data_IF_914751374115
#
_entry.id   IF_914751374115
#
_cell.length_a   1.000
_cell.length_b   1.000
_cell.length_c   1.000
_cell.angle_alpha   90.00
_cell.angle_beta   90.00
_cell.angle_gamma   90.00
#
_symmetry.space_group_name_H-M   'P 1'
#
loop_
_entity.id
_entity.type
_entity.pdbx_description
1 polymer ?
#
# COMPACT_ATOMS: atom_id res chain seq x y z
N UNK A 1 -2.26 4.88 18.36
CA UNK A 1 -2.82 3.81 18.28
C UNK A 1 -2.56 2.86 17.36
N UNK A 2 -3.55 2.67 16.30
CA UNK A 2 -3.50 1.65 15.46
C UNK A 2 -2.63 1.55 13.96
N UNK A 3 -2.10 3.47 13.69
CA UNK A 3 -0.65 3.40 12.49
C UNK A 3 0.40 2.61 13.17
N UNK A 4 0.34 3.01 14.55
CA UNK A 4 2.01 3.02 15.50
C UNK A 4 2.33 1.22 15.26
N UNK A 5 0.81 0.72 15.63
CA UNK A 5 1.17 -1.12 15.77
C UNK A 5 0.95 -1.34 14.05
N UNK A 6 0.74 -0.58 13.34
CA UNK A 6 0.92 -1.19 12.26
C UNK A 6 2.18 -0.97 11.62
N UNK A 7 2.79 -0.04 11.69
CA UNK A 7 4.64 0.64 11.96
C UNK A 7 5.38 -0.82 12.40
N UNK A 8 5.00 -0.82 13.47
CA UNK A 8 5.67 -1.55 14.63
C UNK A 8 5.90 -3.33 13.91
N UNK A 9 4.54 -3.64 13.08
CA UNK A 9 4.59 -4.90 12.47
C UNK A 9 4.66 -4.98 11.15
N UNK A 10 4.70 -3.92 10.52
CA UNK A 10 4.87 -4.38 9.12
C UNK A 10 6.15 -3.55 8.62
N UNK A 11 6.89 -2.49 9.15
CA UNK A 11 7.90 -1.59 8.87
C UNK A 11 9.46 -2.52 8.36
N UNK A 12 8.97 -3.70 9.73
CA UNK A 12 10.63 -4.71 9.47
C UNK A 12 10.67 -5.82 8.27
N UNK A 13 9.31 -5.86 8.27
CA UNK A 13 9.32 -7.17 7.32
C UNK A 13 9.28 -6.12 5.96
N UNK A 14 8.55 -4.83 5.69
CA UNK A 14 9.37 -4.24 4.52
C UNK A 14 10.67 -3.81 4.35
N UNK A 15 11.39 -3.31 5.28
CA UNK A 15 12.77 -3.19 5.53
C UNK A 15 13.67 -4.31 4.78
N UNK A 16 12.77 -5.65 5.47
CA UNK A 16 13.76 -6.77 4.69
C UNK A 16 13.31 -7.36 3.68
N UNK A 17 12.19 -6.93 3.10
CA UNK A 17 11.79 -7.26 1.63
C UNK A 17 12.61 -6.32 0.64
N UNK A 18 12.67 -5.11 0.86
CA UNK A 18 13.43 -3.82 0.08
C UNK A 18 15.29 -4.45 0.33
N UNK A 19 15.34 -4.99 1.67
CA UNK A 19 16.90 -5.45 1.31
C UNK A 19 17.13 -6.71 0.08
N UNK A 20 16.06 -7.45 0.29
CA UNK A 20 15.89 -8.75 -0.85
C UNK A 20 15.90 -8.14 -2.36
N UNK A 21 14.80 -7.25 -2.43
CA UNK A 21 14.64 -6.45 -3.73
C UNK A 21 15.77 -5.48 -3.84
N UNK A 22 16.87 -5.55 -3.15
CA UNK A 22 18.37 -4.52 -3.77
C UNK A 22 18.98 -5.71 -4.25
N UNK A 23 19.23 -6.78 -3.33
CA UNK A 23 19.96 -7.82 -3.33
C UNK A 23 19.99 -8.20 -5.11
N UNK A 24 18.61 -8.73 -5.48
CA UNK A 24 18.34 -9.52 -6.57
C UNK A 24 18.30 -8.54 -8.11
N UNK A 25 18.27 -6.94 -7.45
CA UNK A 25 18.71 -6.18 -8.72
C UNK A 25 20.27 -5.86 -8.73
N UNK A 26 20.49 -5.37 -10.35
CA UNK A 26 21.72 -4.93 -10.26
C UNK A 26 21.82 -3.57 -10.47
N UNK A 27 20.99 -2.66 -10.43
CA UNK A 27 21.00 -1.44 -10.16
C UNK A 27 20.92 -0.86 -8.89
N UNK A 28 21.29 0.04 -8.48
CA UNK A 28 20.77 0.41 -6.92
C UNK A 28 19.23 1.28 -7.26
N UNK A 29 18.79 0.94 -5.87
CA UNK A 29 17.26 1.32 -5.65
C UNK A 29 17.23 2.32 -4.62
N UNK A 30 16.47 3.25 -4.89
CA UNK A 30 15.67 4.53 -4.01
C UNK A 30 14.77 3.78 -3.87
N UNK A 31 14.65 3.81 -2.19
CA UNK A 31 13.45 3.36 -1.39
C UNK A 31 12.87 4.71 -1.02
N UNK A 32 11.71 5.22 -1.84
CA UNK A 32 10.90 6.50 -0.67
C UNK A 32 10.32 5.86 0.29
N UNK A 33 10.53 6.50 1.38
CA UNK A 33 9.37 6.19 3.11
C UNK A 33 8.26 7.71 3.36
N UNK A 34 7.69 7.88 2.89
CA UNK A 34 6.70 8.69 3.42
C UNK A 34 6.40 8.28 4.96
N UNK A 35 6.63 9.48 5.19
CA UNK A 35 6.23 9.62 6.88
C UNK A 35 4.90 10.24 7.10
N UNK A 36 4.03 9.66 7.79
CA UNK A 36 2.65 10.35 8.09
C UNK A 36 3.05 11.27 8.70
N UNK A 37 2.19 12.63 8.93
CA UNK A 37 2.04 13.63 9.80
C UNK A 37 2.02 13.29 11.19
N UNK A 38 1.14 12.06 11.60
CA UNK A 38 0.96 11.39 13.35
C UNK A 38 2.34 10.48 13.36
N UNK A 39 3.46 10.39 12.89
CA UNK A 39 4.39 9.69 13.47
C UNK A 39 5.51 10.60 13.39
N UNK A 40 6.59 10.51 13.92
CA UNK A 40 7.94 11.02 14.30
C UNK A 40 9.25 10.16 13.54
N UNK A 41 10.05 10.41 12.97
CA UNK A 41 11.13 9.61 12.53
C UNK A 41 11.77 8.64 13.38
N UNK A 42 11.64 9.00 15.05
CA UNK A 42 12.00 8.03 16.04
C UNK A 42 11.02 6.60 16.28
N UNK A 43 10.08 6.77 15.66
CA UNK A 43 8.95 5.78 15.52
C UNK A 43 9.25 4.94 14.30
N UNK A 44 10.12 5.32 13.38
CA UNK A 44 10.49 4.73 12.37
C UNK A 44 11.56 3.61 12.80
N UNK A 45 13.09 4.38 13.66
CA UNK A 45 14.38 3.92 13.72
C UNK A 45 13.90 3.14 14.86
N UNK A 46 12.98 2.85 15.96
CA UNK A 46 12.34 1.67 16.77
C UNK A 46 11.98 0.45 15.82
N UNK A 47 11.68 0.77 15.38
CA UNK A 47 10.86 -0.36 14.45
C UNK A 47 12.00 -0.59 13.04
N UNK A 48 13.18 -0.60 13.29
CA UNK A 48 13.82 -1.47 12.13
C UNK A 48 14.69 -0.42 11.58
N UNK A 49 14.27 0.79 11.09
CA UNK A 49 14.99 2.01 10.57
C UNK A 49 16.18 2.14 10.78
N UNK A 50 17.37 0.89 10.55
CA UNK A 50 18.95 2.06 11.10
C UNK A 50 19.76 3.12 10.90
N UNK A 51 19.78 3.67 11.74
CA UNK A 51 20.12 5.26 11.05
C UNK A 51 21.89 5.01 10.18
N UNK A 52 22.00 4.66 9.34
CA UNK A 52 23.49 4.27 8.82
C UNK A 52 23.62 3.40 7.88
N UNK A 53 22.37 2.46 7.89
CA UNK A 53 22.80 1.44 6.62
C UNK A 53 22.36 0.03 6.40
N UNK A 54 21.15 -0.02 6.33
CA UNK A 54 20.77 -1.75 6.16
C UNK A 54 21.65 -2.31 4.08
N UNK A 55 22.24 -1.15 3.74
CA UNK A 55 23.06 -0.67 2.49
C UNK A 55 22.04 0.13 1.40
N UNK A 56 20.47 -0.17 2.20
CA UNK A 56 19.72 0.62 1.09
C UNK A 56 19.80 2.26 1.37
N UNK A 57 19.01 2.91 0.18
CA UNK A 57 19.19 4.04 -0.05
C UNK A 57 17.66 4.39 0.09
N UNK A 58 17.32 4.49 1.40
CA UNK A 58 15.98 5.34 2.08
C UNK A 58 15.83 6.30 2.06
N UNK A 59 15.08 7.62 1.40
CA UNK A 59 15.28 8.55 1.88
C UNK A 59 13.48 8.71 2.50
N UNK A 60 13.66 8.97 3.72
CA UNK A 60 12.41 9.76 4.00
C UNK A 60 12.36 11.03 3.88
N UNK A 61 10.73 11.23 3.17
CA UNK A 61 9.75 12.77 3.19
C UNK A 61 8.40 12.35 3.85
N UNK A 62 8.51 13.58 4.08
CA UNK A 62 7.73 14.40 5.03
C UNK A 62 6.58 15.41 4.50
N UNK A 63 7.04 15.75 3.58
CA UNK A 63 5.87 16.47 2.52
C UNK A 63 5.42 15.87 1.30
N UNK A 64 4.71 16.11 0.32
CA UNK A 64 3.84 15.60 -1.07
C UNK A 64 4.17 14.24 -0.81
N UNK A 65 3.41 14.01 -0.42
CA UNK A 65 3.12 12.56 0.01
C UNK A 65 2.76 11.95 -1.61
N UNK A 66 1.51 12.98 -2.37
CA UNK A 66 0.78 12.26 -3.45
C UNK A 66 2.13 12.37 -4.82
N UNK A 67 3.10 13.68 -4.80
CA UNK A 67 4.02 13.62 -5.66
C UNK A 67 5.04 12.37 -5.22
N UNK A 68 5.31 12.16 -4.17
CA UNK A 68 6.28 10.91 -3.83
C UNK A 68 5.50 9.85 -4.67
N UNK A 69 4.25 9.19 -4.23
CA UNK A 69 3.73 8.08 -4.74
C UNK A 69 3.20 8.05 -5.99
N UNK A 70 3.61 9.17 -6.81
CA UNK A 70 3.09 9.69 -8.25
C UNK A 70 4.68 9.17 -8.82
N UNK A 71 6.20 9.47 -8.54
CA UNK A 71 7.05 9.22 -8.91
C UNK A 71 7.60 7.82 -8.32
N UNK A 72 7.01 6.71 -7.96
CA UNK A 72 7.23 5.86 -7.69
C UNK A 72 6.95 4.69 -8.78
N UNK A 73 7.50 3.77 -9.28
CA UNK A 73 7.42 3.07 -10.53
C UNK A 73 6.22 1.95 -9.33
N UNK A 74 6.55 0.91 -8.29
CA UNK A 74 5.56 0.74 -7.95
C UNK A 74 5.86 0.48 -5.98
N UNK A 75 4.94 0.53 -5.07
CA UNK A 75 4.53 0.88 -3.70
C UNK A 75 4.38 -0.38 -2.96
N UNK A 76 4.81 -0.65 -2.04
CA UNK A 76 4.63 -1.78 -1.06
C UNK A 76 3.55 -0.91 0.00
N UNK A 77 2.57 -1.26 0.05
CA UNK A 77 1.53 -0.64 0.89
C UNK A 77 0.72 -1.35 1.79
N UNK A 78 0.17 -0.67 2.84
CA UNK A 78 -0.40 -1.48 3.89
C UNK A 78 -1.82 -1.25 3.43
N UNK A 79 -2.96 -2.10 3.94
CA UNK A 79 -4.01 -1.66 4.03
C UNK A 79 -4.96 -1.38 4.16
N UNK A 80 -5.32 -0.20 3.45
CA UNK A 80 -5.76 1.14 3.45
C UNK A 80 -6.60 2.23 2.65
N UNK A 81 -6.75 2.96 2.87
CA UNK A 81 -7.62 4.28 1.92
C UNK A 81 -5.68 4.64 0.96
N UNK A 82 -4.91 4.40 1.41
CA UNK A 82 -3.90 4.67 0.90
C UNK A 82 -3.63 3.67 -0.91
N UNK A 83 -4.51 2.95 -0.76
CA UNK A 83 -4.66 1.56 -1.63
C UNK A 83 -5.33 2.18 -3.13
N UNK A 84 -6.71 2.90 -2.52
CA UNK A 84 -7.12 4.14 -3.44
C UNK A 84 -6.65 5.27 -3.73
N UNK A 85 -5.56 5.71 -2.99
CA UNK A 85 -4.67 7.29 -3.42
C UNK A 85 -3.77 6.50 -4.18
N UNK A 86 -3.20 5.27 -4.33
CA UNK A 86 -2.50 5.03 -5.51
C UNK A 86 -2.94 4.51 -6.36
N UNK A 87 -4.09 4.35 -6.68
CA UNK A 87 -5.29 3.72 -7.92
C UNK A 87 -5.67 4.86 -8.31
N UNK A 88 -6.01 5.78 -7.85
CA UNK A 88 -6.23 7.41 -8.27
C UNK A 88 -4.97 7.85 -9.24
N UNK A 89 -3.70 7.40 -8.95
CA UNK A 89 -2.53 7.67 -9.51
C UNK A 89 -1.77 6.75 -10.26
N UNK A 90 -2.93 6.19 -10.90
CA UNK A 90 -2.41 4.97 -11.64
C UNK A 90 -0.75 4.30 -10.99
N UNK A 91 -0.94 4.19 -9.66
CA UNK A 91 0.37 3.46 -9.43
C UNK A 91 0.62 1.98 -8.89
N UNK A 92 1.09 1.51 -9.50
CA UNK A 92 1.66 -0.31 -9.21
C UNK A 92 1.35 -0.27 -7.42
N UNK A 93 1.23 -1.43 -7.42
CA UNK A 93 1.26 -1.44 -5.87
C UNK A 93 1.16 -3.25 -5.36
N UNK A 94 1.44 -3.59 -4.07
CA UNK A 94 1.16 -4.68 -3.66
C UNK A 94 0.98 -4.44 -2.37
N UNK A 95 -0.31 -5.08 -2.13
CA UNK A 95 -1.21 -4.71 -0.69
C UNK A 95 -0.74 -5.70 0.48
N UNK A 96 -0.31 -5.73 1.11
CA UNK A 96 0.09 -6.22 2.59
C UNK A 96 -0.70 -5.82 3.70
N UNK A 97 -1.12 -6.58 4.49
CA UNK A 97 -2.03 -6.67 5.76
C UNK A 97 -1.69 -7.71 6.40
N UNK A 98 -1.65 -7.66 7.91
CA UNK A 98 -0.93 -7.96 9.40
C UNK A 98 -2.09 -7.76 10.25
N UNK A 99 -3.14 -8.82 11.13
CA UNK A 99 -3.76 -8.64 12.05
C UNK A 99 -2.99 -8.31 13.41
N UNK A 100 -3.43 -8.05 14.41
CA UNK A 100 -3.14 -8.61 15.69
C UNK A 100 -3.56 -9.47 16.26
N UNK A 101 -3.34 -10.91 17.09
CA UNK A 101 -4.07 -11.96 17.26
C UNK A 101 -5.13 -11.51 18.05
N UNK A 102 -5.08 -9.99 18.93
CA UNK A 102 -6.67 -9.40 19.60
C UNK A 102 -7.56 -8.68 19.41
N UNK A 103 -7.15 -8.75 17.33
CA UNK A 103 -8.74 -8.09 16.78
C UNK A 103 -9.50 -9.74 15.84
N UNK A 104 -9.72 -10.99 16.12
CA UNK A 104 -10.76 -11.89 16.30
C UNK A 104 -11.76 -11.70 15.16
N UNK A 105 -12.33 -10.07 15.31
CA UNK A 105 -13.70 -9.86 14.94
C UNK A 105 -13.32 -8.99 13.46
N UNK A 106 -12.08 -8.57 13.17
CA UNK A 106 -12.38 -8.36 12.18
C UNK A 106 -11.25 -9.88 11.07
N UNK A 107 -10.54 -10.51 11.46
CA UNK A 107 -10.25 -12.06 10.78
C UNK A 107 -11.74 -12.55 10.18
N UNK A 108 -12.69 -12.50 11.25
CA UNK A 108 -14.03 -13.06 10.85
C UNK A 108 -14.67 -12.53 9.75
N UNK A 109 -14.52 -11.25 9.85
CA UNK A 109 -15.53 -10.39 8.31
C UNK A 109 -14.28 -11.01 7.06
N UNK A 110 -13.52 -10.74 7.39
CA UNK A 110 -11.93 -10.80 6.17
C UNK A 110 -11.92 -12.41 5.38
N UNK A 111 -12.07 -13.52 6.45
CA UNK A 111 -12.04 -14.86 5.86
C UNK A 111 -13.24 -15.16 4.92
N UNK A 112 -14.59 -13.99 5.04
CA UNK A 112 -15.88 -14.02 4.18
C UNK A 112 -15.21 -13.61 2.53
N UNK A 113 -14.61 -12.47 2.59
CA UNK A 113 -14.58 -11.65 1.41
C UNK A 113 -12.98 -12.56 0.91
N UNK A 114 -13.23 -12.26 -0.74
CA UNK A 114 -12.82 -12.95 -1.66
C UNK A 114 -11.74 -12.21 -1.90
N UNK A 115 -11.77 -10.52 -1.60
CA UNK A 115 -10.58 -9.54 -1.52
C UNK A 115 -10.23 -8.70 -0.21
N UNK A 116 -9.50 -8.33 0.15
CA UNK A 116 -9.41 -7.43 1.31
C UNK A 116 -8.67 -5.94 1.21
N UNK A 117 -8.44 -5.56 0.02
CA UNK A 117 -8.10 -4.26 -0.67
C UNK A 117 -9.28 -3.73 -0.86
N UNK A 118 -9.66 -1.95 -0.66
CA UNK A 118 -10.62 -1.41 -1.85
C UNK A 118 -10.46 -1.17 -3.38
N UNK A 119 -9.17 -2.09 -3.69
CA UNK A 119 -9.15 -2.06 -4.95
C UNK A 119 -10.07 -3.08 -5.61
N UNK A 120 -8.96 -4.25 -5.17
CA UNK A 120 -9.86 -5.83 -5.87
C UNK A 120 -11.43 -5.66 -5.53
N UNK A 121 -11.44 -5.37 -4.17
CA UNK A 121 -12.82 -5.02 -3.77
C UNK A 121 -13.91 -4.73 -4.57
N UNK A 122 -13.56 -3.59 -5.39
CA UNK A 122 -13.90 -2.49 -6.00
C UNK A 122 -13.99 -2.99 -7.49
N UNK A 123 -12.79 -3.79 -7.91
CA UNK A 123 -12.32 -4.23 -9.20
C UNK A 123 -13.73 -5.47 -9.73
N UNK A 124 -13.77 -6.21 -8.56
CA UNK A 124 -13.99 -7.72 -7.95
C UNK A 124 -13.19 -8.44 -9.04
N UNK A 125 -11.94 -8.07 -8.89
CA UNK A 125 -10.75 -9.00 -9.51
C UNK A 125 -9.74 -9.31 -8.72
N UNK A 126 -8.44 -9.53 -9.11
CA UNK A 126 -7.31 -9.62 -8.26
C UNK A 126 -6.35 -8.57 -9.33
N UNK A 127 -6.87 -6.98 -8.96
CA UNK A 127 -5.90 -6.31 -10.06
C UNK A 127 -4.40 -6.24 -9.26
N UNK A 128 -4.29 -6.12 -8.06
CA UNK A 128 -3.11 -6.07 -7.11
C UNK A 128 -2.95 -6.81 -6.37
N UNK A 129 -1.38 -7.50 -6.21
CA UNK A 129 -1.71 -9.00 -4.93
C UNK A 129 -1.59 -8.58 -4.19
N UNK A 130 -2.51 -9.21 -3.86
CA UNK A 130 -2.58 -9.25 -1.61
C UNK A 130 -2.17 -10.11 -0.57
N UNK A 131 -0.87 -10.07 -0.02
CA UNK A 131 -0.78 -10.35 0.94
C UNK A 131 -1.10 -10.69 2.29
N UNK A 132 -2.00 -11.68 2.96
CA UNK A 132 -2.58 -11.88 4.21
C UNK A 132 -2.11 -12.26 4.88
N UNK A 133 -1.59 -12.14 6.45
CA UNK A 133 -0.75 -13.04 7.36
C UNK A 133 0.23 -13.70 7.05
N UNK A 134 0.25 -14.43 6.68
CA UNK A 134 1.41 -15.48 6.95
C UNK A 134 2.07 -15.47 5.49
N UNK A 135 1.35 -14.85 4.22
CA UNK A 135 1.65 -14.19 3.35
C UNK A 135 2.40 -13.16 3.13
N UNK A 136 2.48 -12.14 4.32
CA UNK A 136 3.12 -11.11 4.55
C UNK A 136 4.60 -11.83 5.36
N UNK A 137 5.26 -12.03 3.96
CA UNK A 137 6.60 -12.48 4.53
C UNK A 137 7.46 -11.71 3.59
N UNK A 138 9.32 -11.24 3.88
CA UNK A 138 10.08 -10.42 3.10
C UNK A 138 9.86 -11.00 1.62
N UNK A 139 10.50 -12.50 1.52
CA UNK A 139 10.22 -13.32 0.25
C UNK A 139 9.31 -12.98 -0.78
N UNK A 140 7.67 -12.70 -0.17
CA UNK A 140 6.86 -12.85 -1.13
C UNK A 140 6.10 -11.19 -1.42
N UNK A 141 6.94 -10.29 -0.41
CA UNK A 141 7.00 -8.75 -1.00
C UNK A 141 7.61 -8.83 -1.91
N UNK A 142 8.92 -9.60 -2.11
CA UNK A 142 10.12 -8.76 -2.55
C UNK A 142 9.58 -9.55 -3.98
N UNK A 143 9.18 -10.94 -3.89
CA UNK A 143 8.52 -11.35 -5.35
C UNK A 143 8.01 -10.76 -5.93
N UNK A 144 6.99 -10.20 -5.61
CA UNK A 144 5.52 -9.27 -6.18
C UNK A 144 6.49 -7.67 -6.77
N UNK A 145 6.91 -7.37 -6.20
CA UNK A 145 7.54 -5.68 -6.80
C UNK A 145 8.37 -6.49 -7.82
N UNK A 146 9.88 -7.60 -7.29
CA UNK A 146 10.43 -7.59 -8.63
C UNK A 146 9.93 -7.76 -9.78
N UNK A 147 8.63 -8.81 -9.74
CA UNK A 147 7.94 -9.24 -11.06
C UNK A 147 6.94 -8.34 -11.54
N UNK A 148 6.76 -7.08 -11.33
CA UNK A 148 5.59 -5.74 -11.31
C UNK A 148 7.22 -4.91 -12.09
N UNK A 149 8.05 -5.06 -11.48
CA UNK A 149 8.93 -4.03 -11.91
C UNK A 149 10.09 -4.77 -13.21
N UNK A 150 9.94 -5.97 -13.60
CA UNK A 150 10.77 -6.72 -14.58
C UNK A 150 9.47 -7.22 -15.56
N UNK A 151 8.34 -7.26 -15.51
CA UNK A 151 7.66 -8.05 -16.18
C UNK A 151 6.67 -6.20 -16.75
N UNK A 152 7.11 -5.86 -17.99
CA UNK A 152 6.65 -4.85 -18.21
C UNK A 152 4.41 -5.54 -18.78
N UNK A 153 4.57 -6.56 -18.95
CA UNK A 153 3.13 -6.81 -19.64
C UNK A 153 2.11 -7.02 -18.18
N UNK A 154 2.70 -7.51 -16.74
CA UNK A 154 1.99 -7.57 -15.48
C UNK A 154 1.49 -6.16 -15.14
N UNK A 155 3.29 -5.42 -15.36
CA UNK A 155 2.87 -3.32 -14.91
C UNK A 155 1.90 -2.41 -15.59
N UNK A 156 1.39 -3.39 -16.59
CA UNK A 156 0.74 -2.17 -17.85
C UNK A 156 -0.86 -3.02 -17.41
N UNK A 157 -0.95 -4.44 -17.52
CA UNK A 157 -2.34 -5.01 -16.78
C UNK A 157 -2.27 -4.14 -15.59
N UNK A 158 -1.67 -4.57 -14.73
CA UNK A 158 -2.29 -3.85 -13.46
C UNK A 158 -2.68 -2.19 -13.36
N UNK A 159 -1.61 -1.42 -14.06
CA UNK A 159 -2.14 -0.09 -14.59
C UNK A 159 -3.42 0.27 -14.86
N UNK A 160 -3.97 -0.79 -16.65
CA UNK A 160 -5.20 -0.64 -16.81
C UNK A 160 -6.45 -1.04 -15.46
N UNK A 161 -6.14 -1.99 -15.02
CA UNK A 161 -6.97 -2.22 -13.84
C UNK A 161 -6.81 -1.27 -12.81
N UNK A 162 -6.31 -0.50 -12.20
CA UNK A 162 -6.18 0.16 -11.76
C UNK A 162 -6.90 1.73 -12.21
N UNK A 163 -6.38 1.57 -13.57
CA UNK A 163 -7.56 3.09 -14.00
C UNK A 163 -9.26 2.57 -14.34
N UNK A 164 -9.35 1.21 -14.55
CA UNK A 164 -10.58 0.80 -14.45
C UNK A 164 -11.49 1.17 -12.82
N UNK A 165 -10.84 0.81 -11.91
CA UNK A 165 -10.97 1.06 -10.36
C UNK A 165 -11.33 2.56 -10.20
N UNK A 166 -10.17 3.15 -10.66
CA UNK A 166 -10.07 4.60 -10.51
C UNK A 166 -11.73 5.54 -11.66
N UNK A 167 -12.29 5.09 -12.66
CA UNK A 167 -13.12 5.17 -13.53
C UNK A 167 -14.66 4.46 -12.66
N UNK A 168 -14.45 3.67 -11.73
CA UNK A 168 -15.52 3.22 -10.66
C UNK A 168 -15.70 4.46 -9.71
N UNK A 169 -14.55 4.62 -9.15
CA UNK A 169 -14.90 5.37 -8.18
C UNK A 169 -15.70 6.87 -8.75
N UNK A 170 -15.44 7.06 -9.52
CA UNK A 170 -16.12 8.47 -9.95
C UNK A 170 -15.75 9.58 -10.01
N UNK A 171 -16.65 10.93 -10.65
CA UNK A 171 -15.71 12.30 -10.17
C UNK A 171 -16.30 12.82 -8.82
N UNK A 172 -15.18 13.84 -8.85
CA UNK A 172 -15.12 14.79 -7.29
C UNK A 172 -16.67 15.00 -7.05
N UNK A 173 -16.96 15.95 -5.94
CA UNK A 173 -18.16 15.79 -5.72
C UNK A 173 -18.91 15.01 -4.57
N UNK A 174 -18.51 13.66 -4.00
CA UNK A 174 -18.89 12.77 -3.32
C UNK A 174 -19.48 13.47 -1.99
N UNK A 175 -19.07 13.99 -1.66
CA UNK A 175 -19.66 15.08 -0.06
C UNK A 175 -20.84 15.94 -0.71
N UNK A 176 -20.82 16.46 -1.77
CA UNK A 176 -22.17 17.03 -2.20
C UNK A 176 -23.18 16.69 -2.69
N UNK A 177 -22.63 15.24 -3.53
CA UNK A 177 -24.26 14.18 -3.60
C UNK A 177 -24.33 13.97 -2.51
N UNK A 178 -23.67 13.34 -1.59
CA UNK A 178 -24.27 13.00 -0.29
C UNK A 178 -25.03 13.67 1.16
N UNK A 179 -24.76 15.11 0.44
CA UNK A 179 -25.17 16.05 1.21
C UNK A 179 -26.73 16.59 0.41
N UNK A 180 -26.71 16.44 -0.64
CA UNK A 180 -27.89 16.90 -1.66
C UNK A 180 -28.91 15.44 -1.85
N UNK A 181 -28.56 14.61 -1.34
CA UNK A 181 -29.39 12.99 -1.05
C UNK A 181 -30.12 13.86 0.30
N UNK A 182 -28.84 13.46 1.10
CA UNK A 182 -29.85 13.97 2.91
C UNK A 182 -30.52 15.03 2.48
N UNK A 183 -30.35 16.10 2.48
CA UNK A 183 -31.32 17.43 1.74
C UNK A 183 -32.74 17.10 1.36
N UNK A 184 -33.25 16.51 0.38
CA UNK A 184 -33.91 15.40 -0.51
C UNK A 184 -34.70 14.64 0.59
N UNK A 185 -33.88 13.85 1.54
CA UNK A 185 -34.94 12.94 2.32
C UNK A 185 -35.37 13.71 3.59
N UNK A 186 -35.13 15.12 3.44
CA UNK A 186 -35.79 16.00 4.77
C UNK A 186 -37.05 16.81 4.00
N UNK A 187 -37.05 16.76 2.67
CA UNK A 187 -38.01 17.62 1.73
C UNK A 187 -38.98 16.33 1.47
#
# INVERSE_FOLDING_TARGET
GSRKKEISTLLPLFLDAAENIQKESSEKLIFLLPLASTLEEKDLWQNGLKKGGTGLDIRIIRDDRYDVMAACEVVIAASGTVTLELALLDVPMVVSYKFSPLTYQLGRMLVKLKYFSLVNLIAGEEVVPELLQDEVRPENIARNILEILHNPERSERMRKGLLDVREQLGKKGASDRAAQLALNMLC
#
